data_IF_559274487147
#
_entry.id   IF_559274487147
#
_cell.length_a   1.000
_cell.length_b   1.000
_cell.length_c   1.000
_cell.angle_alpha   90.00
_cell.angle_beta   90.00
_cell.angle_gamma   90.00
#
_symmetry.space_group_name_H-M   'P 1'
#
loop_
_entity.id
_entity.type
_entity.pdbx_description
1 polymer ?
#
# COMPACT_ATOMS: atom_id res chain seq x y z
N UNK A 1 -9.70 12.90 26.57
CA UNK A 1 -8.89 12.24 25.65
C UNK A 1 -8.75 13.49 24.13
N UNK A 2 -8.04 13.94 23.98
CA UNK A 2 -8.43 14.73 22.86
C UNK A 2 -7.86 14.26 21.84
N UNK A 3 -8.47 13.41 20.73
CA UNK A 3 -7.93 13.27 19.27
C UNK A 3 -6.81 14.46 18.88
N UNK A 4 -5.82 14.69 18.39
CA UNK A 4 -4.66 15.19 18.26
C UNK A 4 -5.60 16.38 16.88
N UNK A 5 -5.51 17.17 17.31
CA UNK A 5 -6.38 18.75 15.92
C UNK A 5 -5.24 18.12 14.84
N UNK A 6 -5.36 17.56 13.66
CA UNK A 6 -5.14 17.84 12.58
C UNK A 6 -4.52 19.15 11.80
N UNK A 7 -3.52 19.33 13.08
CA UNK A 7 -3.45 21.04 12.64
C UNK A 7 -2.55 21.27 11.48
N UNK A 8 -2.10 20.02 10.66
CA UNK A 8 -0.99 20.16 9.41
C UNK A 8 -1.96 18.77 8.54
N UNK A 9 -2.55 19.16 7.33
CA UNK A 9 -3.13 18.03 6.86
C UNK A 9 -1.96 17.26 6.44
N UNK A 10 -0.96 17.96 6.15
CA UNK A 10 0.04 17.30 5.38
C UNK A 10 1.16 16.80 6.53
N UNK A 11 0.87 16.47 7.79
CA UNK A 11 1.85 15.79 8.83
C UNK A 11 0.96 14.79 9.33
N UNK A 12 0.30 14.55 8.85
CA UNK A 12 -0.41 13.23 9.32
C UNK A 12 0.10 11.81 8.93
N UNK A 13 0.67 11.30 9.22
CA UNK A 13 1.54 9.94 9.26
C UNK A 13 0.55 9.28 8.20
N UNK A 14 0.96 8.17 6.78
CA UNK A 14 0.61 8.13 5.98
C UNK A 14 0.46 6.48 6.34
N UNK A 15 -0.79 6.20 5.64
CA UNK A 15 -1.43 4.89 6.03
C UNK A 15 -0.91 4.06 5.08
N UNK A 16 -0.50 2.63 5.59
CA UNK A 16 -0.10 1.43 5.02
C UNK A 16 -1.44 0.45 4.57
N UNK A 17 -1.54 -0.40 4.21
CA UNK A 17 -3.07 -1.67 4.18
C UNK A 17 -2.01 -2.99 3.99
N UNK A 18 -2.28 -3.70 4.55
CA UNK A 18 -1.41 -4.98 4.13
C UNK A 18 -2.49 -5.78 4.52
N UNK A 19 -2.38 -6.87 2.98
CA UNK A 19 -3.60 -7.88 2.91
C UNK A 19 -2.27 -9.04 2.37
N UNK A 20 -3.07 -10.09 3.82
CA UNK A 20 -2.24 -11.26 3.70
C UNK A 20 -3.22 -12.01 4.40
N UNK A 21 -3.31 -13.27 4.73
CA UNK A 21 -3.27 -14.36 4.91
C UNK A 21 -2.87 -15.03 5.80
N UNK A 22 -1.56 -14.60 5.30
CA UNK A 22 -0.59 -15.13 6.29
C UNK A 22 0.02 -14.67 7.94
N UNK A 23 -0.52 -14.94 8.92
CA UNK A 23 -0.36 -14.00 10.31
C UNK A 23 1.53 -13.89 9.84
N UNK A 24 2.33 -14.96 9.50
CA UNK A 24 4.05 -14.48 9.78
C UNK A 24 4.20 -13.62 8.79
N UNK A 25 3.76 -13.30 7.68
CA UNK A 25 4.11 -12.16 6.85
C UNK A 25 3.73 -10.79 7.28
N UNK A 26 2.25 -10.65 8.23
CA UNK A 26 1.81 -9.69 8.86
C UNK A 26 3.17 -9.32 10.25
N UNK A 27 3.67 -10.15 10.80
CA UNK A 27 4.24 -10.06 11.64
C UNK A 27 5.59 -9.76 11.28
N UNK A 28 6.23 -10.07 9.91
CA UNK A 28 7.40 -9.48 9.39
C UNK A 28 7.12 -7.93 9.02
N UNK A 29 5.97 -8.03 8.28
CA UNK A 29 6.14 -6.37 7.86
C UNK A 29 5.90 -5.87 8.50
N UNK A 30 4.64 -5.73 9.45
CA UNK A 30 4.50 -4.77 11.05
C UNK A 30 6.37 -4.40 11.28
N UNK A 31 6.97 -5.52 11.53
CA UNK A 31 8.16 -5.01 11.97
C UNK A 31 9.14 -4.55 11.32
N UNK A 32 9.05 -5.02 10.46
CA UNK A 32 10.00 -4.05 9.38
C UNK A 32 9.59 -2.37 8.97
N UNK A 33 8.22 -2.38 9.35
CA UNK A 33 7.86 -0.86 8.92
C UNK A 33 7.69 0.00 10.63
N UNK A 34 8.13 -0.61 11.52
CA UNK A 34 7.75 0.09 12.79
C UNK A 34 9.11 1.09 12.66
N UNK A 35 10.32 1.00 12.02
CA UNK A 35 10.81 2.52 11.85
C UNK A 35 10.52 3.04 11.09
N UNK A 36 9.56 2.99 10.24
CA UNK A 36 8.66 3.91 9.34
C UNK A 36 7.56 4.48 10.29
N UNK A 37 7.58 6.33 9.65
CA UNK A 37 6.11 6.87 10.34
C UNK A 37 4.94 6.49 9.57
N UNK A 38 4.31 5.13 9.31
CA UNK A 38 3.38 4.80 9.00
C UNK A 38 2.31 4.39 10.04
N UNK A 39 1.02 4.52 9.92
CA UNK A 39 -0.19 3.79 10.06
C UNK A 39 -0.42 2.76 9.27
N UNK A 40 -0.22 1.47 10.44
CA UNK A 40 -0.81 0.28 9.63
C UNK A 40 -2.06 -0.06 9.70
N UNK A 41 -2.88 -0.75 8.72
CA UNK A 41 -3.74 -1.35 8.83
C UNK A 41 -3.61 -2.92 8.08
N UNK A 42 -4.35 -3.85 8.61
CA UNK A 42 -4.23 -5.35 8.40
C UNK A 42 -5.30 -5.98 8.30
N UNK A 43 -5.13 -6.70 6.97
CA UNK A 43 -6.81 -7.20 6.95
C UNK A 43 -5.47 -8.94 6.28
N UNK A 44 -6.85 -9.68 6.28
CA UNK A 44 -6.38 -11.44 5.88
C UNK A 44 -7.08 -11.88 4.94
N UNK A 45 -8.20 -11.08 3.91
CA UNK A 45 -9.01 -11.20 3.24
C UNK A 45 -9.01 -10.20 2.16
N UNK A 46 -9.70 -10.73 1.21
CA UNK A 46 -10.26 -9.78 -0.22
C UNK A 46 -11.07 -8.46 0.20
N UNK A 47 -11.71 -8.78 0.83
CA UNK A 47 -13.23 -8.55 1.11
C UNK A 47 -13.03 -7.47 2.11
N UNK A 48 -11.84 -7.51 2.93
CA UNK A 48 -11.88 -7.39 4.54
C UNK A 48 -10.84 -5.99 4.10
N UNK A 49 -9.50 -6.71 3.12
CA UNK A 49 -8.77 -5.48 2.57
C UNK A 49 -9.08 -4.38 1.53
N UNK A 50 -10.36 -4.64 1.08
CA UNK A 50 -11.08 -3.90 0.15
C UNK A 50 -11.93 -2.98 0.82
N UNK A 51 -13.19 -3.27 1.46
CA UNK A 51 -13.75 -2.51 3.20
C UNK A 51 -12.53 -1.33 3.86
N UNK A 52 -11.40 -2.23 4.01
CA UNK A 52 -10.45 -1.21 4.92
C UNK A 52 -9.76 -0.06 4.02
N UNK A 53 -9.25 -0.10 2.81
CA UNK A 53 -8.81 0.62 1.34
C UNK A 53 -10.24 1.99 1.27
N UNK A 54 -11.33 1.20 1.72
CA UNK A 54 -12.97 2.12 1.25
C UNK A 54 -12.66 3.56 2.04
N UNK A 55 -12.35 2.62 3.46
CA UNK A 55 -12.64 3.38 4.16
C UNK A 55 -11.93 4.47 4.73
N UNK A 56 -10.82 4.04 4.96
CA UNK A 56 -9.46 4.60 5.23
C UNK A 56 -8.68 5.34 3.99
N UNK A 57 -8.88 4.88 2.92
CA UNK A 57 -7.64 5.57 1.62
C UNK A 57 -6.40 5.80 1.89
N UNK A 58 -5.53 4.37 1.93
CA UNK A 58 -4.18 4.05 2.78
C UNK A 58 -3.58 4.92 1.70
N UNK A 59 -2.52 5.12 1.53
CA UNK A 59 -1.32 6.15 0.16
C UNK A 59 -0.70 4.43 -0.10
N UNK A 60 -0.53 3.36 0.35
CA UNK A 60 -0.15 2.28 -0.37
C UNK A 60 -0.98 0.99 0.52
N UNK A 61 -1.03 0.28 -0.39
CA UNK A 61 -1.55 -1.20 -0.14
C UNK A 61 -0.75 -2.38 -0.92
N UNK A 62 -0.25 -3.04 0.06
CA UNK A 62 0.75 -4.41 -0.11
C UNK A 62 -0.39 -5.70 -0.01
N UNK A 63 -0.53 -6.25 -1.19
CA UNK A 63 -1.64 -6.98 -1.50
C UNK A 63 -0.66 -8.50 -1.94
N UNK A 64 -0.68 -9.52 -0.89
CA UNK A 64 -0.61 -10.72 -1.55
C UNK A 64 -1.35 -11.45 -2.62
N UNK A 65 -0.79 -12.12 -3.48
CA UNK A 65 -1.55 -12.49 -4.67
C UNK A 65 -2.78 -13.73 -3.99
N UNK A 66 -2.40 -14.81 -3.19
CA UNK A 66 -2.81 -15.83 -2.97
C UNK A 66 -3.75 -15.95 -1.49
N UNK A 67 -4.63 -14.81 -1.82
CA UNK A 67 -5.72 -14.60 -0.55
C UNK A 67 -6.98 -15.69 -0.90
N UNK A 68 -7.78 -16.10 0.35
CA UNK A 68 -8.43 -17.21 0.20
C UNK A 68 -9.51 -16.80 -0.32
N UNK A 69 -10.07 -15.51 -0.71
CA UNK A 69 -11.43 -15.27 -0.91
C UNK A 69 -11.65 -14.51 -2.65
N UNK A 70 -10.32 -14.14 -2.95
CA UNK A 70 -10.05 -13.11 -4.46
C UNK A 70 -8.50 -13.34 -4.49
N UNK A 71 -8.12 -13.32 -5.94
CA UNK A 71 -6.83 -13.35 -6.27
C UNK A 71 -6.52 -11.86 -6.31
N UNK A 72 -4.78 -11.79 -5.35
CA UNK A 72 -5.11 -9.80 -5.21
C UNK A 72 -4.58 -9.58 -6.53
N UNK A 73 -4.56 -10.18 -7.60
CA UNK A 73 -4.60 -9.31 -8.89
C UNK A 73 -5.99 -8.57 -9.20
N UNK A 74 -7.01 -9.75 -8.85
CA UNK A 74 -8.03 -9.14 -9.09
C UNK A 74 -7.97 -7.94 -8.50
N UNK A 75 -8.11 -8.40 -6.58
CA UNK A 75 -8.35 -7.08 -5.72
C UNK A 75 -8.09 -5.92 -6.23
N UNK A 76 -6.54 -6.01 -6.60
CA UNK A 76 -5.76 -4.69 -7.14
C UNK A 76 -6.54 -3.92 -8.27
N UNK A 77 -7.19 -4.68 -9.04
CA UNK A 77 -8.00 -3.67 -10.30
C UNK A 77 -9.07 -3.56 -9.61
N UNK A 78 -9.67 -4.14 -9.02
CA UNK A 78 -11.00 -3.45 -8.13
C UNK A 78 -11.30 -2.37 -7.62
N UNK A 79 -9.68 -2.52 -6.61
CA UNK A 79 -9.29 -0.96 -5.80
C UNK A 79 -8.91 0.26 -6.84
N UNK A 80 -8.49 -0.69 -8.16
CA UNK A 80 -8.11 0.76 -8.74
C UNK A 80 -9.77 1.27 -9.56
N UNK A 81 -10.61 0.73 -9.76
CA UNK A 81 -11.29 0.92 -10.41
C UNK A 81 -12.30 1.66 -9.12
N UNK A 82 -12.41 1.42 -8.35
CA UNK A 82 -12.93 2.54 -7.13
C UNK A 82 -12.58 3.98 -7.06
N UNK A 83 -13.75 4.58 -6.96
CA UNK A 83 -13.67 5.88 -6.70
C UNK A 83 -12.76 6.74 -5.47
N UNK A 84 -11.73 7.28 -5.71
CA UNK A 84 -10.96 7.84 -4.46
C UNK A 84 -9.79 7.18 -3.86
N UNK A 85 -9.46 6.00 -4.67
CA UNK A 85 -8.42 5.05 -4.56
C UNK A 85 -7.41 5.40 -5.69
N UNK A 86 -7.62 5.99 -6.55
CA UNK A 86 -6.97 6.39 -8.28
C UNK A 86 -5.45 6.54 -7.40
N UNK A 87 -4.66 7.48 -6.57
CA UNK A 87 -3.77 7.50 -6.46
C UNK A 87 -3.20 6.68 -5.53
N UNK A 88 -3.76 5.49 -5.11
CA UNK A 88 -3.13 4.81 -4.02
C UNK A 88 -2.22 4.05 -4.73
N UNK A 89 -0.62 3.42 -4.12
CA UNK A 89 0.30 2.62 -4.55
C UNK A 89 0.18 1.34 -4.40
N UNK A 90 -0.07 0.54 -4.77
CA UNK A 90 -0.30 -0.85 -4.85
C UNK A 90 1.00 -1.73 -4.87
N UNK A 91 1.25 -2.33 -4.03
CA UNK A 91 2.88 -3.62 -4.27
C UNK A 91 2.34 -4.80 -4.18
N UNK A 92 2.16 -5.72 -5.45
CA UNK A 92 2.01 -6.99 -5.00
C UNK A 92 2.59 -8.13 -4.45
N UNK A 93 2.40 -8.70 -3.46
CA UNK A 93 3.40 -10.01 -2.73
C UNK A 93 3.29 -10.97 -3.48
N UNK A 94 3.94 -12.07 -3.67
CA UNK A 94 3.53 -13.04 -4.63
C UNK A 94 4.76 -13.99 -4.12
N UNK A 95 4.22 -15.21 -3.66
CA UNK A 95 5.36 -16.37 -3.60
C UNK A 95 5.04 -17.61 -4.81
N UNK A 96 4.82 -17.30 -5.92
CA UNK A 96 4.76 -17.92 -6.98
C UNK A 96 5.88 -16.81 -8.13
N UNK A 97 5.63 -17.50 -8.81
CA UNK A 97 6.74 -17.13 -9.83
C UNK A 97 6.44 -15.23 -10.24
N UNK A 98 6.95 -14.47 -9.90
CA UNK A 98 6.10 -13.33 -10.89
C UNK A 98 5.67 -13.06 -12.17
N UNK A 99 4.63 -12.42 -11.96
CA UNK A 99 3.46 -13.06 -13.18
C UNK A 99 4.14 -11.12 -13.40
N UNK A 100 4.59 -10.46 -14.28
CA UNK A 100 4.32 -9.19 -14.25
C UNK A 100 3.64 -8.51 -15.33
N UNK A 101 2.98 -9.28 -16.37
CA UNK A 101 2.14 -9.20 -17.04
C UNK A 101 0.74 -8.37 -16.29
N UNK A 102 0.28 -9.68 -15.04
CA UNK A 102 -0.96 -9.67 -14.36
C UNK A 102 -0.95 -8.41 -13.80
N UNK A 103 0.22 -8.19 -13.20
CA UNK A 103 0.70 -6.92 -11.97
C UNK A 103 0.65 -6.08 -12.84
N UNK A 104 1.01 -5.61 -13.90
CA UNK A 104 0.89 -4.51 -14.40
C UNK A 104 -0.43 -4.42 -15.13
N UNK A 105 -1.13 -5.58 -15.59
CA UNK A 105 -2.50 -5.36 -16.65
C UNK A 105 -3.67 -4.71 -14.93
N UNK A 106 -3.03 -5.74 -13.61
CA UNK A 106 -3.89 -5.12 -12.84
C UNK A 106 -4.30 -3.70 -12.18
N UNK A 107 -2.82 -3.02 -12.80
CA UNK A 107 -2.53 -1.33 -12.35
C UNK A 107 -1.97 -1.73 -11.12
N UNK A 108 -0.76 -2.63 -10.34
CA UNK A 108 0.05 -2.64 -9.72
C UNK A 108 0.88 -1.65 -10.19
N UNK A 109 2.10 -1.07 -9.09
CA UNK A 109 3.01 -0.12 -9.20
C UNK A 109 4.19 -0.99 -9.15
N UNK A 110 4.41 -2.28 -8.02
CA UNK A 110 5.28 -3.36 -8.46
C UNK A 110 4.73 -4.51 -7.67
N UNK A 111 6.20 -4.85 -7.73
CA UNK A 111 5.66 -6.84 -7.34
C UNK A 111 7.04 -6.91 -6.77
N UNK A 112 6.62 -7.91 -5.75
CA UNK A 112 7.92 -8.36 -4.82
C UNK A 112 7.59 -10.05 -4.81
N UNK A 113 8.87 -10.80 -5.19
CA UNK A 113 8.55 -12.10 -5.01
C UNK A 113 9.06 -12.69 -3.67
N UNK A 114 8.53 -13.78 -2.93
CA UNK A 114 8.52 -14.14 -1.62
C UNK A 114 9.30 -15.32 -2.03
N UNK A 115 9.92 -15.64 -1.05
CA UNK A 115 10.75 -14.73 0.08
C UNK A 115 11.55 -13.55 0.01
N UNK A 116 11.67 -12.73 0.85
CA UNK A 116 12.18 -11.57 0.14
C UNK A 116 13.09 -11.26 1.17
N UNK A 117 13.87 -10.28 1.34
CA UNK A 117 14.74 -9.67 2.31
C UNK A 117 14.06 -8.66 3.14
N UNK A 118 14.31 -8.61 4.28
CA UNK A 118 13.37 -7.34 4.56
C UNK A 118 14.20 -5.68 4.30
N UNK A 119 15.41 -5.49 4.47
CA UNK A 119 16.05 -4.28 3.59
C UNK A 119 15.19 -3.93 2.20
N UNK A 120 15.19 -4.73 1.56
CA UNK A 120 15.18 -4.89 0.07
C UNK A 120 13.59 -4.58 -0.05
N UNK A 121 12.48 -5.03 1.11
CA UNK A 121 11.33 -4.53 1.04
C UNK A 121 11.22 -3.50 1.42
N UNK A 122 11.79 -3.03 2.63
CA UNK A 122 11.50 -1.68 2.99
C UNK A 122 12.14 -0.49 2.19
N UNK A 123 13.23 -0.84 1.07
CA UNK A 123 13.99 0.20 -0.04
C UNK A 123 12.46 0.17 -1.14
N UNK A 124 11.86 -0.27 -0.93
CA UNK A 124 10.71 -0.68 -2.44
C UNK A 124 9.40 0.31 -1.64
N UNK A 125 9.12 -0.18 -0.79
CA UNK A 125 8.20 0.51 -0.16
C UNK A 125 8.69 2.27 0.50
N UNK A 126 10.10 2.52 0.90
CA UNK A 126 10.38 3.94 0.58
C UNK A 126 10.26 4.81 -0.33
N UNK A 127 10.30 3.61 -1.56
CA UNK A 127 10.31 4.16 -2.79
C UNK A 127 9.04 4.60 -3.52
N UNK A 128 8.10 3.72 -3.05
CA UNK A 128 6.70 4.37 -3.25
C UNK A 128 5.98 4.81 -2.52
N UNK A 129 6.30 5.15 -1.18
CA UNK A 129 6.33 6.55 -0.40
C UNK A 129 6.76 7.97 -0.82
N UNK A 130 7.62 7.78 -0.92
CA UNK A 130 8.55 8.94 -1.46
C UNK A 130 8.45 9.61 -3.27
N UNK A 131 7.79 8.56 -3.74
CA UNK A 131 7.17 9.10 -5.09
C UNK A 131 5.83 9.89 -4.83
N UNK A 132 4.74 9.53 -4.11
CA UNK A 132 3.77 10.48 -3.77
C UNK A 132 4.03 11.30 -3.15
N UNK A 133 4.97 11.61 -2.12
CA UNK A 133 5.60 12.90 -1.61
C UNK A 133 6.07 13.48 -2.61
N UNK A 134 7.08 13.32 -3.65
CA UNK A 134 7.49 13.93 -4.87
C UNK A 134 6.44 14.53 -5.15
N UNK A 135 5.72 13.99 -5.89
CA UNK A 135 4.28 14.07 -6.73
C UNK A 135 3.60 15.04 -6.06
N UNK A 136 3.60 15.44 -4.61
CA UNK A 136 2.25 16.18 -4.06
C UNK A 136 3.30 17.65 -3.71
N UNK A 137 4.58 17.26 -3.56
CA UNK A 137 5.80 18.71 -3.53
C UNK A 137 5.64 19.39 -4.94
N UNK A 138 6.00 18.23 -6.20
CA UNK A 138 5.79 18.88 -7.27
C UNK A 138 4.56 19.97 -7.28
N UNK A 139 3.30 19.49 -7.22
CA UNK A 139 1.90 19.70 -6.79
C UNK A 139 2.22 21.45 -6.43
N UNK A 140 2.41 21.01 -4.87
CA UNK A 140 2.55 22.51 -4.10
C UNK A 140 2.94 23.01 -5.05
N UNK A 141 4.49 23.20 -5.78
CA UNK A 141 5.54 23.73 -6.60
C UNK A 141 4.29 25.21 -7.30
N UNK A 142 4.12 24.19 -8.27
CA UNK A 142 3.01 24.65 -9.33
C UNK A 142 2.15 25.31 -8.87
N UNK A 143 1.81 24.97 -7.43
CA UNK A 143 0.53 26.74 -7.43
C UNK A 143 0.95 27.41 -7.20
N UNK A 144 1.91 27.60 -6.47
CA UNK A 144 2.90 28.59 -5.77
C UNK A 144 3.26 29.41 -6.67
N UNK A 145 3.52 28.71 -8.00
CA UNK A 145 4.53 29.27 -9.07
C UNK A 145 3.73 30.46 -9.74
N UNK A 146 2.28 30.08 -9.60
CA UNK A 146 1.69 30.50 -10.41
C UNK A 146 1.21 32.18 -10.64
#
# INVERSE_FOLDING_TARGET
MTSPTPLHAGSRSPSVLIVDDDEYVHGALEAALRGLRVQLLTAHTAAEGEALALAHKPCLAIVDVGLPDRDGYRLTADLRRSPGLMGMRILILTGQSPDQIAARDSGANGLIQKPFRLHHFLDVVREQLGSREHEQDHLQMLARGA
#
